data_IF_345253750831
#
_entry.id   IF_345253750831
#
_cell.length_a   1.000
_cell.length_b   1.000
_cell.length_c   1.000
_cell.angle_alpha   90.00
_cell.angle_beta   90.00
_cell.angle_gamma   90.00
#
_symmetry.space_group_name_H-M   'P 1'
#
loop_
_entity.id
_entity.type
_entity.pdbx_description
1 polymer ?
#
# COMPACT_ATOMS: atom_id res chain seq x y z
N UNK A 1 -7.80 59.79 -42.42
CA UNK A 1 -6.76 59.75 -41.19
C UNK A 1 -8.17 59.33 -39.65
N UNK A 2 -8.10 58.61 -39.13
CA UNK A 2 -8.86 58.13 -38.45
C UNK A 2 -7.94 58.31 -36.75
N UNK A 3 -8.16 59.36 -36.18
CA UNK A 3 -8.03 60.11 -34.60
C UNK A 3 -8.68 58.90 -33.92
N UNK A 4 -7.48 57.85 -33.61
CA UNK A 4 -7.65 56.98 -32.47
C UNK A 4 -7.25 57.73 -31.05
N UNK A 5 -8.60 57.71 -29.60
CA UNK A 5 -8.65 58.80 -28.91
C UNK A 5 -7.80 57.92 -27.65
N UNK A 6 -6.78 59.02 -27.40
CA UNK A 6 -5.72 58.34 -26.16
C UNK A 6 -6.36 57.80 -25.19
N UNK A 7 -6.98 58.06 -25.06
CA UNK A 7 -8.10 57.05 -23.69
C UNK A 7 -8.01 55.39 -23.92
N UNK A 8 -7.91 54.85 -25.17
CA UNK A 8 -8.13 53.69 -25.60
C UNK A 8 -6.54 53.13 -25.18
N UNK A 9 -5.87 53.31 -25.41
CA UNK A 9 -4.39 52.77 -25.35
C UNK A 9 -4.15 53.27 -24.07
N UNK A 10 -4.55 53.73 -23.30
CA UNK A 10 -4.30 53.43 -21.69
C UNK A 10 -4.65 52.40 -20.98
N UNK A 11 -5.74 51.80 -21.68
CA UNK A 11 -6.67 50.49 -20.71
C UNK A 11 -6.05 49.31 -21.37
N UNK A 12 -5.01 48.85 -21.96
CA UNK A 12 -4.99 47.86 -22.47
C UNK A 12 -3.45 47.41 -22.13
N UNK A 13 -2.90 48.20 -21.42
CA UNK A 13 -1.29 48.23 -20.65
C UNK A 13 -1.74 47.77 -19.15
N UNK A 14 -2.54 48.27 -18.29
CA UNK A 14 -3.25 47.73 -17.54
C UNK A 14 -4.10 46.55 -17.16
N UNK A 15 -4.02 45.65 -18.07
CA UNK A 15 -5.24 44.55 -18.34
C UNK A 15 -4.13 43.24 -18.43
N UNK A 16 -2.95 43.68 -18.95
CA UNK A 16 -1.80 43.16 -19.73
C UNK A 16 -1.05 42.70 -18.47
N UNK A 17 -0.87 43.12 -17.31
CA UNK A 17 -0.05 43.27 -16.14
C UNK A 17 -0.70 41.82 -15.63
N UNK A 18 -1.71 41.90 -15.51
CA UNK A 18 -2.52 40.80 -14.79
C UNK A 18 -3.06 39.87 -14.89
N UNK A 19 -2.77 38.98 -16.38
CA UNK A 19 -2.72 38.09 -16.98
C UNK A 19 -1.62 37.09 -16.78
N UNK A 20 -0.44 37.33 -15.88
CA UNK A 20 0.60 36.59 -15.52
C UNK A 20 0.79 36.00 -14.30
N UNK A 21 -0.82 36.25 -13.83
CA UNK A 21 -0.60 35.33 -12.27
C UNK A 21 -1.60 34.86 -12.02
N UNK A 22 -1.68 33.91 -12.77
CA UNK A 22 -2.50 32.41 -12.51
C UNK A 22 -1.75 31.12 -12.92
N UNK A 23 -1.10 31.24 -11.98
CA UNK A 23 0.63 30.52 -11.46
C UNK A 23 -0.47 29.21 -10.72
N UNK A 24 -0.66 28.48 -12.00
CA UNK A 24 -1.68 27.15 -11.85
C UNK A 24 -1.34 26.31 -10.88
N UNK A 25 -1.63 26.78 -9.22
CA UNK A 25 -1.52 26.01 -7.96
C UNK A 25 -1.88 24.87 -8.34
N UNK A 26 -2.21 23.95 -9.20
CA UNK A 26 -2.37 22.53 -9.57
C UNK A 26 -1.37 21.80 -9.06
N UNK A 27 -0.86 21.03 -7.54
CA UNK A 27 -0.24 19.87 -7.13
C UNK A 27 0.57 18.97 -8.40
N UNK A 28 1.46 19.04 -8.85
CA UNK A 28 1.77 18.23 -10.12
C UNK A 28 1.39 16.80 -9.60
N UNK A 29 0.19 15.95 -9.95
CA UNK A 29 0.53 14.66 -10.12
C UNK A 29 0.81 14.12 -10.73
N UNK A 30 1.85 12.60 -10.25
CA UNK A 30 2.61 12.21 -11.50
C UNK A 30 1.77 10.84 -11.86
N UNK A 31 2.05 10.68 -13.14
CA UNK A 31 1.41 9.25 -13.18
C UNK A 31 1.93 8.06 -13.07
N UNK A 32 0.97 7.58 -12.72
CA UNK A 32 1.71 5.79 -11.89
C UNK A 32 0.67 5.13 -11.37
N UNK A 33 1.52 4.08 -10.59
CA UNK A 33 0.34 3.34 -9.17
C UNK A 33 0.70 4.72 -8.20
N UNK A 34 -0.52 4.31 -7.29
CA UNK A 34 -0.77 5.11 -5.77
C UNK A 34 0.82 4.61 -5.10
N UNK A 35 1.29 4.95 -3.67
CA UNK A 35 2.27 4.65 -2.99
C UNK A 35 1.66 4.16 -2.24
N UNK A 36 1.99 2.96 -1.67
CA UNK A 36 1.37 2.06 -0.93
C UNK A 36 2.60 2.03 0.47
N UNK A 37 2.24 2.88 1.39
CA UNK A 37 3.79 2.48 2.53
C UNK A 37 3.25 1.43 3.69
N UNK A 38 4.29 0.98 4.49
CA UNK A 38 4.50 0.08 5.66
C UNK A 38 3.17 -0.31 6.16
N UNK A 39 2.39 0.76 6.45
CA UNK A 39 1.27 0.48 7.26
C UNK A 39 0.00 0.16 6.38
N UNK A 40 -0.13 -0.17 5.51
CA UNK A 40 -1.35 -0.58 4.44
C UNK A 40 -2.08 0.56 3.83
N UNK A 41 -0.94 2.29 4.31
CA UNK A 41 -2.00 3.30 3.56
C UNK A 41 -1.51 3.35 2.56
N UNK A 42 -2.70 3.96 1.49
CA UNK A 42 -2.42 4.34 0.11
C UNK A 42 -2.57 5.62 -0.02
N UNK A 43 -1.60 6.36 -0.79
CA UNK A 43 -1.08 7.26 -0.87
C UNK A 43 -0.77 7.82 -2.66
N UNK A 44 -1.69 9.06 -2.48
CA UNK A 44 -1.64 9.92 -4.09
C UNK A 44 -0.16 9.93 -4.55
N UNK A 45 0.28 9.43 -5.41
CA UNK A 45 1.61 9.95 -5.94
C UNK A 45 1.98 11.10 -6.35
N UNK A 46 1.99 12.48 -5.29
CA UNK A 46 2.91 13.68 -5.54
C UNK A 46 3.95 13.89 -5.02
N UNK A 47 5.11 14.98 -5.22
CA UNK A 47 6.02 14.94 -5.10
C UNK A 47 6.18 14.78 -3.68
N UNK A 48 5.33 15.41 -3.07
CA UNK A 48 5.83 15.76 -1.46
C UNK A 48 5.38 14.20 -0.54
N UNK A 49 4.25 13.00 -1.31
CA UNK A 49 4.36 11.96 -0.85
C UNK A 49 5.77 11.19 -1.32
N UNK A 50 6.20 11.18 -2.69
CA UNK A 50 7.41 10.61 -2.72
C UNK A 50 8.52 11.07 -1.85
N UNK A 51 8.94 12.25 -1.30
CA UNK A 51 9.64 12.73 -0.87
C UNK A 51 9.19 12.01 0.94
N UNK A 52 8.38 12.47 1.08
CA UNK A 52 7.98 12.01 2.43
C UNK A 52 7.74 10.29 2.81
N UNK A 53 7.56 9.76 1.43
CA UNK A 53 7.97 7.87 1.93
C UNK A 53 8.90 7.44 0.86
N UNK A 54 10.19 6.92 1.93
CA UNK A 54 11.23 6.84 1.50
C UNK A 54 11.20 5.56 0.26
N UNK A 55 11.64 4.84 -0.07
CA UNK A 55 11.82 4.29 -1.47
C UNK A 55 11.81 2.61 -0.37
N UNK A 56 13.03 2.51 0.11
CA UNK A 56 12.18 1.43 1.13
C UNK A 56 11.10 1.09 1.60
N UNK A 57 10.18 2.24 2.20
CA UNK A 57 8.98 2.18 2.85
C UNK A 57 8.00 2.11 1.72
N UNK A 58 8.57 1.73 0.57
CA UNK A 58 7.19 1.82 -0.71
C UNK A 58 6.91 0.39 -1.04
N UNK A 59 5.85 -0.09 -0.29
CA UNK A 59 5.20 -1.73 -0.82
C UNK A 59 4.62 -1.71 -1.96
N UNK A 60 4.93 -3.31 -2.42
CA UNK A 60 4.31 -3.77 -4.20
C UNK A 60 3.20 -4.33 -3.39
N UNK A 61 1.61 -4.54 -3.82
CA UNK A 61 0.91 -5.55 -3.62
C UNK A 61 1.29 -6.95 -4.78
N UNK A 62 1.85 -8.06 -3.35
CA UNK A 62 2.59 -9.17 -3.84
C UNK A 62 1.11 -10.27 -4.39
N UNK A 63 -0.13 -10.38 -3.34
CA UNK A 63 -0.85 -11.23 -2.85
C UNK A 63 -2.19 -10.30 -2.61
N UNK A 64 -3.10 -11.25 -3.18
CA UNK A 64 -4.34 -10.42 -2.83
C UNK A 64 -5.27 -11.69 -2.95
N UNK A 65 -5.90 -11.65 -1.95
CA UNK A 65 -7.54 -12.77 -1.44
C UNK A 65 -8.62 -12.52 -0.65
N UNK A 66 -9.59 -12.38 -1.59
CA UNK A 66 -10.87 -12.12 -0.63
C UNK A 66 -11.35 -13.03 -0.26
N UNK A 67 -12.39 -12.91 0.79
CA UNK A 67 -13.02 -14.10 1.83
C UNK A 67 -14.15 -13.39 2.88
N UNK A 68 -14.95 -13.97 3.51
CA UNK A 68 -15.91 -13.76 3.97
C UNK A 68 -15.64 -13.97 5.40
N UNK A 69 -15.97 -13.06 6.56
CA UNK A 69 -15.93 -13.41 7.73
C UNK A 69 -17.07 -12.28 8.35
N UNK A 70 -17.86 -13.05 9.29
CA UNK A 70 -18.39 -12.08 10.14
C UNK A 70 -19.93 -11.42 9.14
N UNK A 71 -20.17 -12.34 8.28
CA UNK A 71 -21.11 -11.56 7.26
C UNK A 71 -20.76 -10.44 6.41
N UNK A 72 -19.41 -10.49 6.64
CA UNK A 72 -18.78 -9.02 5.84
C UNK A 72 -17.84 -9.57 4.64
N UNK A 73 -17.43 -8.98 3.40
CA UNK A 73 -16.51 -8.90 2.89
C UNK A 73 -15.28 -8.46 3.25
N UNK A 74 -14.02 -9.30 3.14
CA UNK A 74 -12.80 -8.40 3.27
C UNK A 74 -11.70 -9.24 2.32
N UNK A 75 -10.86 -8.28 2.58
CA UNK A 75 -9.53 -9.09 1.90
C UNK A 75 -8.33 -9.04 1.96
N UNK A 76 -7.59 -10.16 2.22
CA UNK A 76 -6.37 -9.80 2.77
C UNK A 76 -5.51 -9.73 1.53
N UNK A 77 -4.42 -8.99 1.78
CA UNK A 77 -3.66 -8.06 0.69
C UNK A 77 -1.94 -8.32 1.66
N UNK A 78 -1.27 -9.29 0.90
CA UNK A 78 0.16 -8.99 1.47
C UNK A 78 0.92 -8.13 0.40
N UNK A 79 1.89 -7.25 1.00
CA UNK A 79 2.49 -5.97 0.35
C UNK A 79 4.12 -6.96 0.27
N UNK A 80 5.23 -6.36 -0.64
CA UNK A 80 6.35 -6.81 -0.20
C UNK A 80 6.97 -5.31 -0.25
N UNK A 81 8.00 -5.53 0.24
CA UNK A 81 9.02 -4.06 0.51
C UNK A 81 10.26 -4.27 -0.43
N UNK A 82 10.81 -3.76 -0.86
CA UNK A 82 12.24 -3.45 -1.71
C UNK A 82 12.74 -4.96 -1.07
N UNK A 83 13.26 -5.13 -0.11
CA UNK A 83 14.07 -6.28 0.39
C UNK A 83 13.28 -7.58 0.57
N UNK A 84 11.93 -7.73 -0.15
CA UNK A 84 11.29 -8.74 -0.31
C UNK A 84 10.46 -9.24 1.25
N UNK A 85 10.89 -8.36 2.11
CA UNK A 85 9.90 -8.49 3.34
C UNK A 85 8.45 -8.58 3.72
N UNK A 86 7.52 -9.12 3.63
CA UNK A 86 6.22 -9.15 4.11
C UNK A 86 5.30 -8.37 5.01
N UNK A 87 4.19 -7.67 4.27
CA UNK A 87 3.77 -7.09 5.26
C UNK A 87 1.86 -7.40 4.80
N UNK A 88 1.32 -7.78 5.97
CA UNK A 88 -0.31 -8.69 5.75
C UNK A 88 -0.70 -7.06 6.67
N UNK A 89 -1.97 -7.31 5.39
CA UNK A 89 -3.04 -5.99 5.28
C UNK A 89 -4.42 -6.62 5.10
N UNK A 90 -5.70 -5.88 5.99
CA UNK A 90 -6.72 -6.37 6.00
C UNK A 90 -7.40 -5.45 5.37
N UNK A 91 -8.18 -5.05 4.19
CA UNK A 91 -8.98 -4.40 3.64
C UNK A 91 -10.78 -4.94 3.90
N UNK A 92 -11.25 -3.86 4.26
CA UNK A 92 -13.14 -4.05 4.44
C UNK A 92 -13.75 -3.60 3.84
N UNK A 93 -14.35 -4.19 2.78
CA UNK A 93 -15.25 -3.37 1.92
C UNK A 93 -15.90 -1.95 2.47
N UNK A 94 -16.81 -2.25 3.30
CA UNK A 94 -17.62 -2.02 3.98
C UNK A 94 -16.88 -0.22 4.66
N UNK A 95 -15.90 -0.23 5.29
CA UNK A 95 -15.56 0.63 5.84
C UNK A 95 -14.24 1.29 4.73
N UNK A 96 -14.30 0.64 3.38
CA UNK A 96 -12.99 1.05 2.71
C UNK A 96 -11.91 1.39 2.99
N UNK A 97 -11.50 0.92 4.26
CA UNK A 97 -9.98 1.24 4.87
C UNK A 97 -9.49 -0.12 5.09
N UNK A 98 -8.08 0.03 4.80
CA UNK A 98 -6.77 -0.75 4.78
C UNK A 98 -6.18 -1.06 6.27
N UNK A 99 -6.23 -1.95 6.80
CA UNK A 99 -5.28 -1.72 8.42
C UNK A 99 -4.36 -2.94 7.50
N UNK A 100 -2.95 -2.79 8.49
CA UNK A 100 -2.00 -3.47 8.83
C UNK A 100 -2.73 -4.91 9.78
N UNK A 101 -2.31 -5.70 9.61
CA UNK A 101 -2.36 -6.66 10.72
C UNK A 101 -1.59 -7.12 12.02
N UNK A 102 -1.68 -6.44 12.72
CA UNK A 102 -0.70 -6.62 13.74
C UNK A 102 -0.09 -7.45 14.70
N UNK A 103 -1.36 -8.69 14.80
CA UNK A 103 -1.29 -9.83 15.34
C UNK A 103 -0.52 -10.72 14.41
N UNK A 104 0.48 -10.52 13.37
CA UNK A 104 0.87 -10.95 12.28
C UNK A 104 2.20 -11.16 13.11
N UNK A 105 3.01 -11.00 13.80
CA UNK A 105 4.47 -10.42 14.30
C UNK A 105 5.06 -11.76 13.75
N UNK A 106 4.80 -12.90 13.88
CA UNK A 106 5.46 -14.11 13.57
C UNK A 106 5.97 -14.00 12.10
N UNK A 107 5.03 -13.53 11.33
CA UNK A 107 5.62 -13.73 10.43
C UNK A 107 5.25 -12.08 9.09
N UNK A 108 5.23 -10.83 9.91
CA UNK A 108 5.75 -10.28 9.50
C UNK A 108 6.82 -9.42 9.48
N UNK A 109 7.20 -9.00 8.58
CA UNK A 109 8.61 -8.02 8.51
C UNK A 109 9.58 -9.23 8.13
N UNK A 110 9.33 -10.83 7.40
CA UNK A 110 10.20 -12.20 7.47
C UNK A 110 9.81 -11.92 5.55
N UNK A 111 11.04 -12.25 4.83
CA UNK A 111 10.68 -12.83 3.69
C UNK A 111 9.95 -13.76 3.47
N UNK A 112 9.34 -13.58 2.71
CA UNK A 112 7.90 -14.42 2.09
C UNK A 112 7.84 -14.64 1.04
N UNK A 113 7.88 -15.96 0.80
CA UNK A 113 8.44 -16.98 -0.13
C UNK A 113 7.03 -17.20 -1.35
N UNK A 114 5.83 -17.58 -0.29
CA UNK A 114 4.65 -17.90 -0.89
C UNK A 114 3.69 -17.85 -0.09
N UNK A 115 2.20 -17.44 0.01
CA UNK A 115 0.86 -17.27 0.36
C UNK A 115 0.15 -18.08 -0.37
N UNK A 116 -0.89 -18.76 0.53
CA UNK A 116 -1.80 -19.92 -0.85
C UNK A 116 -2.91 -19.69 0.37
N UNK A 117 -4.50 -19.54 -0.23
CA UNK A 117 -5.64 -20.01 0.44
C UNK A 117 -5.79 -20.95 0.58
N UNK A 118 -6.10 -21.89 1.86
CA UNK A 118 -6.48 -23.19 1.76
C UNK A 118 -8.18 -22.99 1.54
N UNK A 119 -8.58 -23.80 0.22
CA UNK A 119 -9.71 -23.97 -0.54
C UNK A 119 -10.74 -24.47 0.37
N UNK A 120 -10.49 -25.45 1.56
CA UNK A 120 -11.50 -26.15 2.04
C UNK A 120 -11.98 -25.25 3.65
N UNK A 121 -11.20 -24.24 4.03
CA UNK A 121 -11.41 -23.48 5.33
C UNK A 121 -11.50 -22.06 5.10
N UNK A 122 -12.73 -21.36 4.78
CA UNK A 122 -13.46 -19.87 4.70
C UNK A 122 -11.81 -19.19 5.46
N UNK A 123 -11.46 -18.27 4.96
CA UNK A 123 -10.30 -17.55 5.61
C UNK A 123 -9.26 -17.76 6.62
N UNK A 124 -8.77 -19.13 5.65
CA UNK A 124 -7.29 -20.09 6.14
C UNK A 124 -6.17 -19.74 5.29
N UNK A 125 -5.47 -19.06 5.27
CA UNK A 125 -4.24 -19.19 4.34
C UNK A 125 -2.57 -19.79 5.83
N UNK A 126 -1.85 -20.48 4.27
CA UNK A 126 -0.89 -20.38 4.43
C UNK A 126 0.17 -19.88 3.83
N UNK A 127 1.40 -19.65 4.87
CA UNK A 127 1.77 -18.48 4.75
C UNK A 127 3.38 -19.40 4.66
N UNK A 128 4.22 -19.47 3.62
CA UNK A 128 5.89 -19.96 3.42
C UNK A 128 6.86 -18.88 3.75
N UNK A 129 7.96 -18.57 5.37
CA UNK A 129 8.81 -17.69 5.11
C UNK A 129 10.11 -17.86 4.80
N UNK A 130 10.99 -17.78 4.53
CA UNK A 130 12.61 -17.87 4.28
C UNK A 130 12.89 -17.29 5.76
N UNK A 131 13.59 -18.50 6.12
CA UNK A 131 14.75 -18.08 7.24
C UNK A 131 15.52 -17.37 7.21
N UNK A 132 16.01 -16.93 8.58
CA UNK A 132 16.99 -15.93 8.56
C UNK A 132 18.47 -16.11 8.26
N UNK A 133 19.32 -15.82 8.12
CA UNK A 133 20.86 -15.60 7.88
C UNK A 133 20.72 -16.35 9.29
N UNK A 134 20.55 -15.59 10.25
CA UNK A 134 21.09 -15.85 11.66
C UNK A 134 20.57 -16.93 12.81
N UNK A 135 19.30 -17.28 12.00
CA UNK A 135 18.53 -18.73 12.28
C UNK A 135 19.17 -20.08 11.91
N UNK A 136 18.85 -21.19 12.96
CA UNK A 136 19.02 -22.33 12.07
C UNK A 136 18.09 -22.89 11.13
N UNK A 137 16.94 -21.93 10.81
CA UNK A 137 15.64 -22.28 10.12
C UNK A 137 16.08 -21.70 8.50
N UNK A 138 16.09 -22.92 7.73
CA UNK A 138 15.75 -22.91 6.02
C UNK A 138 14.96 -22.04 5.91
N UNK A 139 13.35 -22.57 6.25
CA UNK A 139 11.82 -22.09 6.06
C UNK A 139 11.13 -22.60 6.82
N UNK A 140 10.08 -21.79 7.47
CA UNK A 140 9.30 -21.82 8.13
C UNK A 140 7.38 -22.05 7.49
N UNK A 141 6.56 -22.42 7.85
CA UNK A 141 5.39 -22.76 7.26
C UNK A 141 4.22 -22.27 8.50
N UNK A 142 3.19 -21.64 8.25
CA UNK A 142 2.73 -20.90 9.65
C UNK A 142 1.14 -20.42 8.79
N UNK A 143 0.29 -21.23 9.95
CA UNK A 143 -1.08 -20.83 9.06
C UNK A 143 -1.83 -19.65 9.48
N UNK A 144 -2.25 -18.86 8.51
CA UNK A 144 -2.79 -17.94 9.22
C UNK A 144 -4.18 -17.71 8.64
N UNK A 145 -5.45 -17.31 10.33
CA UNK A 145 -6.36 -17.67 10.44
C UNK A 145 -7.14 -16.53 10.33
N UNK A 146 -8.03 -16.00 9.68
CA UNK A 146 -8.75 -14.61 9.29
C UNK A 146 -10.29 -14.84 9.38
N UNK A 147 -10.90 -16.30 9.95
CA UNK A 147 -12.05 -16.60 10.44
C UNK A 147 -13.32 -15.32 11.31
N UNK A 148 -11.71 -14.66 12.19
CA UNK A 148 -12.26 -13.43 12.98
C UNK A 148 -10.73 -12.41 12.51
N UNK A 149 -11.81 -11.06 11.76
CA UNK A 149 -10.48 -10.55 11.08
C UNK A 149 -9.97 -9.21 12.23
N UNK A 150 -10.61 -9.44 13.33
CA UNK A 150 -10.30 -8.75 14.05
C UNK A 150 -9.64 -9.06 15.74
N UNK A 151 -9.29 -10.53 15.61
CA UNK A 151 -8.39 -11.52 16.08
C UNK A 151 -7.87 -12.38 14.85
N UNK A 152 -6.92 -12.22 14.52
CA UNK A 152 -6.41 -13.18 13.68
C UNK A 152 -5.15 -14.25 14.28
N UNK A 153 -5.47 -15.11 14.18
CA UNK A 153 -4.26 -16.23 14.66
C UNK A 153 -3.31 -16.85 13.44
N UNK A 154 -2.27 -16.99 14.23
CA UNK A 154 -1.18 -17.28 13.35
C UNK A 154 -0.70 -18.68 14.84
N UNK A 155 -0.45 -19.65 13.89
CA UNK A 155 0.03 -20.83 14.18
C UNK A 155 1.30 -21.83 13.46
N UNK A 156 2.59 -21.62 13.47
CA UNK A 156 3.39 -22.59 13.26
C UNK A 156 3.38 -24.36 13.03
N UNK A 157 3.44 -24.76 11.65
CA UNK A 157 3.22 -25.79 11.61
C UNK A 157 4.26 -26.59 11.17
N UNK A 158 5.46 -26.14 10.47
CA UNK A 158 6.49 -27.16 10.28
C UNK A 158 7.56 -25.75 10.25
N UNK A 159 8.81 -26.42 10.58
CA UNK A 159 9.94 -25.54 10.38
C UNK A 159 10.96 -26.63 9.56
N UNK A 160 11.71 -25.79 8.58
CA UNK A 160 12.43 -26.81 7.96
C UNK A 160 13.84 -26.11 8.62
N UNK A 161 15.05 -26.83 9.19
CA UNK A 161 16.48 -26.49 9.59
C UNK A 161 17.01 -26.78 8.69
N UNK A 162 18.34 -26.16 8.67
CA UNK A 162 19.79 -26.29 7.80
C UNK A 162 19.87 -27.24 8.21
N UNK A 163 20.62 -27.92 6.92
CA UNK A 163 21.46 -29.12 6.96
C UNK A 163 23.25 -29.05 7.52
#
# INVERSE_FOLDING_TARGET
MLKLSSNIVLNLTIIGLFSSYIAIFTTPVIAGEAIIDRNCRYHRRTPQNIQKIPLQSRATIYFTSGFNANKQKYFLQVLKLPNSTGIFCLFNTNSQKTKKITETQMIQNKQIEKVEKLSDQAATYIVTVKGNKDENIFRAFYKLNLSNPYRPKITPIIKIYKS
#
